data_IF_870917960430
#
_entry.id   IF_870917960430
#
_cell.length_a   1.000
_cell.length_b   1.000
_cell.length_c   1.000
_cell.angle_alpha   90.00
_cell.angle_beta   90.00
_cell.angle_gamma   90.00
#
_symmetry.space_group_name_H-M   'P 1'
#
loop_
_entity.id
_entity.type
_entity.pdbx_description
1 polymer ?
#
# COMPACT_ATOMS: atom_id res chain seq x y z
N UNK A 1 -18.09 -3.13 15.37
CA UNK A 1 -18.81 -4.12 15.05
C UNK A 1 -18.89 -4.49 13.02
N UNK A 2 -18.61 -5.52 12.97
CA UNK A 2 -18.36 -6.07 11.43
C UNK A 2 -19.19 -6.75 11.29
N UNK A 3 -20.43 -6.56 10.59
CA UNK A 3 -21.09 -7.50 10.29
C UNK A 3 -21.54 -8.34 8.96
N UNK A 4 -21.35 -9.45 8.41
CA UNK A 4 -21.19 -10.38 7.22
C UNK A 4 -22.33 -10.35 7.03
N UNK A 5 -22.90 -9.88 6.16
CA UNK A 5 -24.19 -9.83 5.40
C UNK A 5 -24.28 -10.40 4.15
N UNK A 6 -22.56 -10.66 3.44
CA UNK A 6 -22.30 -11.72 2.45
C UNK A 6 -23.06 -12.88 2.45
N UNK A 7 -23.13 -13.49 1.38
CA UNK A 7 -23.30 -14.85 1.40
C UNK A 7 -22.42 -15.75 1.33
N UNK A 8 -20.86 -15.32 1.99
CA UNK A 8 -19.40 -16.44 1.66
C UNK A 8 -19.31 -15.47 2.88
N UNK A 9 -17.79 -16.41 3.53
CA UNK A 9 -17.19 -15.97 5.11
C UNK A 9 -16.15 -14.56 4.06
N UNK A 10 -15.81 -14.63 4.81
CA UNK A 10 -15.04 -13.48 5.14
C UNK A 10 -14.02 -12.93 6.39
N UNK A 11 -13.02 -11.83 6.09
CA UNK A 11 -12.20 -11.47 7.84
C UNK A 11 -12.22 -9.29 6.75
N UNK A 12 -11.68 -9.00 8.00
CA UNK A 12 -11.70 -7.74 7.98
C UNK A 12 -9.63 -7.77 8.64
N UNK A 13 -8.74 -7.11 7.81
CA UNK A 13 -7.37 -6.48 8.16
C UNK A 13 -7.72 -5.07 7.91
N UNK A 14 -6.59 -5.10 9.14
CA UNK A 14 -6.44 -3.26 8.90
C UNK A 14 -5.30 -2.60 9.14
N UNK A 15 -5.25 -2.96 7.53
CA UNK A 15 -3.63 -2.53 6.25
C UNK A 15 -2.80 -1.58 6.88
N UNK A 16 -1.51 -1.64 7.40
CA UNK A 16 -0.78 -0.78 7.98
C UNK A 16 -0.97 -0.38 10.23
N UNK A 17 -2.06 -0.90 10.04
CA UNK A 17 -2.30 -0.54 11.69
C UNK A 17 -1.75 -1.40 12.41
N UNK A 18 -1.13 -0.64 13.84
CA UNK A 18 -0.63 -1.41 14.43
C UNK A 18 -1.68 -1.92 15.48
N UNK A 19 -2.52 -2.97 15.31
CA UNK A 19 -3.24 -3.87 15.88
C UNK A 19 -2.45 -4.66 16.78
N UNK A 20 -3.72 -5.41 18.09
CA UNK A 20 -2.95 -6.38 18.47
C UNK A 20 -3.48 -7.77 17.46
N UNK A 21 -2.40 -8.96 17.57
CA UNK A 21 -2.83 -9.86 16.64
C UNK A 21 -3.78 -10.68 16.26
N UNK A 22 -4.50 -10.84 17.50
CA UNK A 22 -5.83 -11.90 17.44
C UNK A 22 -7.46 -10.66 16.90
N UNK A 23 -7.12 -9.70 16.68
CA UNK A 23 -7.83 -7.95 15.57
C UNK A 23 -6.96 -8.26 14.41
N UNK A 24 -5.80 -8.44 13.75
CA UNK A 24 -5.47 -8.28 12.64
C UNK A 24 -6.30 -8.92 11.12
N UNK A 25 -7.41 -9.90 12.15
CA UNK A 25 -8.07 -10.59 10.81
C UNK A 25 -7.48 -11.42 9.64
N UNK A 26 -6.18 -11.28 9.69
CA UNK A 26 -5.41 -12.38 9.06
C UNK A 26 -4.06 -12.75 9.73
N UNK A 27 -4.51 -14.36 9.52
CA UNK A 27 -3.85 -14.86 10.36
C UNK A 27 -4.01 -16.02 11.01
N UNK A 28 -3.29 -17.29 11.24
CA UNK A 28 -3.78 -18.97 11.19
C UNK A 28 -3.33 -19.15 13.08
N UNK A 29 -4.52 -19.55 13.55
CA UNK A 29 -5.78 -19.53 13.19
C UNK A 29 -6.57 -18.41 13.84
N UNK A 30 -7.40 -17.67 13.09
CA UNK A 30 -8.16 -16.43 13.03
C UNK A 30 -9.47 -17.53 12.25
N UNK A 31 -10.58 -17.62 12.92
CA UNK A 31 -11.66 -17.60 12.55
C UNK A 31 -12.13 -16.75 11.41
N UNK A 32 -12.65 -16.65 10.17
CA UNK A 32 -13.43 -16.37 9.50
C UNK A 32 -14.85 -15.59 10.21
N UNK A 33 -15.23 -14.10 9.72
CA UNK A 33 -16.73 -13.93 9.76
C UNK A 33 -17.55 -14.71 9.14
N UNK A 34 -18.55 -15.92 9.60
CA UNK A 34 -19.80 -16.63 9.09
C UNK A 34 -20.97 -15.65 8.55
N UNK A 35 -20.91 -15.90 7.41
CA UNK A 35 -22.48 -15.25 6.98
C UNK A 35 -23.57 -15.28 7.85
N UNK A 36 -24.16 -13.88 8.35
CA UNK A 36 -24.77 -13.52 9.65
C UNK A 36 -24.52 -13.44 10.71
N UNK A 37 -23.09 -13.70 10.94
CA UNK A 37 -21.82 -13.49 12.36
C UNK A 37 -21.20 -12.00 12.55
N UNK A 38 -20.65 -11.78 13.34
CA UNK A 38 -20.65 -10.16 13.76
C UNK A 38 -19.24 -10.45 14.58
N UNK A 39 -18.18 -9.93 14.40
CA UNK A 39 -16.91 -9.32 14.58
C UNK A 39 -17.02 -7.86 15.39
N UNK A 40 -16.16 -8.02 16.58
CA UNK A 40 -16.26 -6.40 17.23
C UNK A 40 -14.53 -6.56 17.11
N UNK A 41 -13.94 -5.56 16.36
CA UNK A 41 -12.42 -5.12 16.87
C UNK A 41 -12.35 -4.30 17.43
N UNK A 42 -11.62 -4.22 18.90
CA UNK A 42 -11.11 -3.46 19.89
C UNK A 42 -9.77 -3.36 19.54
N UNK A 43 -8.80 -1.71 19.70
CA UNK A 43 -7.80 -1.86 19.57
C UNK A 43 -7.61 -0.61 19.65
N UNK A 44 -6.47 0.11 19.97
CA UNK A 44 -5.96 1.36 20.34
C UNK A 44 -4.78 1.95 19.07
N UNK A 45 -5.57 3.08 18.08
CA UNK A 45 -5.05 4.04 17.78
C UNK A 45 -4.00 4.74 17.89
N UNK A 46 -2.72 4.13 18.08
CA UNK A 46 -1.12 4.56 18.40
C UNK A 46 -0.61 5.78 17.36
N UNK A 47 -0.62 5.57 16.18
CA UNK A 47 -0.11 6.37 15.27
C UNK A 47 -1.41 7.43 14.18
N UNK A 48 -0.92 8.67 13.95
CA UNK A 48 -1.87 9.18 12.90
C UNK A 48 -1.49 8.92 11.61
N UNK A 49 -2.34 9.21 10.19
CA UNK A 49 -1.89 8.80 9.25
C UNK A 49 -3.03 7.92 8.27
N UNK A 50 -2.85 8.14 6.63
CA UNK A 50 -4.00 7.23 6.44
C UNK A 50 -3.25 5.61 5.88
N UNK A 51 -4.42 4.59 6.32
CA UNK A 51 -4.94 3.40 6.49
C UNK A 51 -6.03 3.43 5.96
N UNK A 52 -6.04 1.60 5.90
CA UNK A 52 -6.84 0.99 4.85
C UNK A 52 -7.52 -0.49 5.49
N UNK A 53 -9.25 -1.14 5.18
CA UNK A 53 -9.05 -2.38 4.96
C UNK A 53 -9.46 -3.17 4.41
N UNK A 54 -9.59 -4.45 4.45
CA UNK A 54 -9.68 -5.29 3.37
C UNK A 54 -10.33 -6.78 3.65
N UNK A 55 -10.53 -7.74 3.14
CA UNK A 55 -10.30 -8.89 3.55
C UNK A 55 -8.83 -9.88 3.22
N UNK A 56 -8.73 -11.05 3.88
CA UNK A 56 -7.47 -11.66 4.10
C UNK A 56 -8.05 -13.03 3.68
N UNK A 57 -9.44 -13.50 3.03
CA UNK A 57 -9.89 -14.45 2.71
C UNK A 57 -11.07 -13.82 1.34
N UNK A 58 -10.67 -15.45 0.49
CA UNK A 58 -10.69 -15.03 -0.98
C UNK A 58 -10.36 -13.84 -1.49
N UNK A 59 -9.21 -13.16 -1.40
CA UNK A 59 -8.50 -11.61 -1.28
C UNK A 59 -9.13 -10.91 -2.33
N UNK A 60 -8.22 -11.08 -3.33
CA UNK A 60 -8.30 -10.84 -4.89
C UNK A 60 -9.98 -10.92 -5.38
N UNK A 61 -10.95 -11.56 -4.89
CA UNK A 61 -12.16 -11.60 -5.65
C UNK A 61 -12.66 -10.61 -4.59
N UNK A 62 -12.50 -10.55 -3.28
CA UNK A 62 -13.81 -9.75 -2.20
C UNK A 62 -12.91 -8.32 -2.58
N UNK A 63 -11.88 -8.40 -3.13
CA UNK A 63 -11.42 -7.00 -3.32
C UNK A 63 -11.67 -6.23 -4.29
N UNK A 64 -11.65 -7.17 -5.71
CA UNK A 64 -12.73 -6.76 -6.60
C UNK A 64 -13.66 -6.81 -6.39
N UNK A 65 -14.58 -6.81 -5.67
CA UNK A 65 -16.29 -6.74 -5.55
C UNK A 65 -16.37 -5.58 -4.97
N UNK A 66 -15.22 -4.88 -4.39
CA UNK A 66 -15.27 -3.80 -3.51
C UNK A 66 -15.69 -3.76 -1.80
N UNK A 67 -15.28 -4.80 -1.87
CA UNK A 67 -15.01 -4.87 -0.42
C UNK A 67 -13.12 -4.47 0.49
N UNK A 68 -13.16 -2.95 0.49
CA UNK A 68 -12.21 -2.11 1.13
C UNK A 68 -12.87 -1.22 1.79
N UNK A 69 -12.33 -0.19 2.18
CA UNK A 69 -12.22 0.86 2.56
C UNK A 69 -11.01 1.51 3.54
N UNK A 70 -10.75 2.94 3.61
CA UNK A 70 -10.29 4.04 4.58
C UNK A 70 -10.16 4.38 5.58
N UNK A 71 -9.25 4.22 6.12
CA UNK A 71 -9.42 4.29 7.48
C UNK A 71 -8.58 5.72 7.85
N UNK A 72 -8.67 7.00 8.31
CA UNK A 72 -8.10 8.05 8.66
C UNK A 72 -8.06 8.15 10.03
N UNK A 73 -6.63 8.23 10.56
CA UNK A 73 -6.24 8.85 12.33
C UNK A 73 -5.74 9.71 12.17
N UNK A 74 -6.53 11.04 12.30
CA UNK A 74 -5.86 12.12 12.55
C UNK A 74 -5.04 12.75 14.00
N UNK A 75 -4.18 13.08 13.86
CA UNK A 75 -3.35 14.06 14.37
C UNK A 75 -3.60 15.71 14.79
N UNK A 76 -4.57 16.30 15.60
CA UNK A 76 -5.38 17.40 15.83
C UNK A 76 -4.17 18.86 15.89
N UNK A 77 -2.83 18.03 16.14
CA UNK A 77 -1.54 19.25 16.06
C UNK A 77 -0.90 18.77 14.65
N UNK A 78 -1.41 18.84 13.63
CA UNK A 78 -0.82 18.54 12.19
C UNK A 78 -1.34 19.83 11.88
N UNK A 79 -0.59 20.57 10.28
CA UNK A 79 -1.24 21.59 9.86
C UNK A 79 -2.95 21.81 9.50
N UNK A 80 -3.29 22.71 9.87
CA UNK A 80 -5.03 22.72 9.12
C UNK A 80 -4.66 23.08 7.46
N UNK A 81 -5.71 22.08 6.95
CA UNK A 81 -5.60 22.64 5.35
C UNK A 81 -7.17 23.24 4.84
N UNK A 82 -7.70 23.79 4.08
CA UNK A 82 -8.77 23.74 3.06
C UNK A 82 -9.52 22.33 3.21
N UNK A 83 -9.11 21.50 2.04
CA UNK A 83 -9.58 20.47 1.81
C UNK A 83 -8.83 19.26 2.60
N UNK A 84 -9.65 18.08 2.86
CA UNK A 84 -8.68 16.93 2.91
C UNK A 84 -9.76 16.03 1.50
N UNK A 85 -9.16 15.66 0.87
CA UNK A 85 -9.61 14.95 0.00
C UNK A 85 -9.10 13.10 0.29
N UNK A 86 -9.83 12.14 0.47
CA UNK A 86 -9.84 10.65 0.42
C UNK A 86 -9.68 9.96 -1.03
N UNK A 87 -8.98 9.90 -1.86
CA UNK A 87 -8.87 9.21 -3.35
C UNK A 87 -8.27 7.73 -3.16
N UNK A 88 -9.55 6.82 -3.04
CA UNK A 88 -8.98 5.55 -3.05
C UNK A 88 -9.28 5.22 -4.74
N UNK A 89 -7.93 4.83 -4.76
CA UNK A 89 -7.42 4.39 -5.96
C UNK A 89 -7.68 3.09 -6.32
N UNK A 90 -8.52 2.41 -7.47
CA UNK A 90 -8.71 0.97 -8.12
C UNK A 90 -8.39 0.87 -9.50
N UNK A 91 -8.13 -0.53 -9.78
CA UNK A 91 -8.30 -0.60 -11.72
C UNK A 91 -9.01 -1.71 -11.90
N UNK A 92 -9.69 -1.12 -12.53
CA UNK A 92 -10.90 -3.07 -13.19
C UNK A 92 -10.58 -3.03 -14.28
N UNK A 93 -10.38 -4.22 -14.66
CA UNK A 93 -10.86 -4.82 -16.17
C UNK A 93 -12.12 -5.23 -16.74
N UNK A 94 -12.92 -4.41 -17.92
CA UNK A 94 -13.82 -4.65 -18.23
C UNK A 94 -14.29 -5.97 -18.38
N UNK A 95 -13.18 -6.99 -18.95
CA UNK A 95 -13.43 -8.62 -19.19
C UNK A 95 -13.21 -9.29 -17.86
N UNK A 96 -13.06 -8.62 -16.73
CA UNK A 96 -12.93 -9.15 -15.74
C UNK A 96 -13.72 -10.17 -15.05
N UNK A 97 -15.40 -9.94 -15.50
CA UNK A 97 -16.13 -10.73 -14.82
C UNK A 97 -16.31 -11.98 -15.41
N UNK A 98 -15.95 -12.34 -16.88
CA UNK A 98 -16.58 -13.54 -17.87
C UNK A 98 -15.20 -14.60 -17.47
N UNK A 99 -14.31 -14.50 -17.81
CA UNK A 99 -13.31 -16.12 -18.63
C UNK A 99 -11.60 -15.57 -18.36
N UNK A 100 -11.05 -14.86 -17.79
CA UNK A 100 -9.70 -14.50 -17.58
C UNK A 100 -9.15 -14.41 -16.32
N UNK A 101 -7.64 -15.65 -15.85
CA UNK A 101 -7.09 -15.34 -15.44
C UNK A 101 -7.07 -14.24 -14.16
N UNK A 102 -6.89 -14.12 -13.14
CA UNK A 102 -7.06 -13.28 -12.36
C UNK A 102 -5.14 -12.68 -11.87
N UNK A 103 -4.41 -13.53 -12.45
CA UNK A 103 -2.81 -13.30 -12.46
C UNK A 103 -2.30 -12.38 -13.62
N UNK A 104 -3.23 -11.75 -14.78
CA UNK A 104 -2.98 -11.11 -16.05
C UNK A 104 -3.57 -10.41 -16.34
N UNK A 105 -3.85 -9.71 -14.82
CA UNK A 105 -4.43 -8.21 -15.25
C UNK A 105 -3.33 -6.99 -15.62
N UNK A 106 -3.57 -6.93 -17.20
CA UNK A 106 -2.80 -6.06 -17.94
C UNK A 106 -3.33 -4.52 -17.11
N UNK A 107 -1.79 -3.58 -16.74
CA UNK A 107 -2.59 -2.59 -15.72
C UNK A 107 -2.66 -0.83 -16.98
N UNK A 108 -2.39 -1.24 -18.36
CA UNK A 108 -2.17 -0.61 -19.54
C UNK A 108 -3.51 -0.78 -20.06
N UNK A 109 -4.55 -1.96 -19.96
CA UNK A 109 -5.86 -2.22 -20.66
C UNK A 109 -7.03 -1.93 -19.21
N UNK A 110 -6.39 -1.72 -17.98
CA UNK A 110 -7.22 -1.41 -16.80
C UNK A 110 -7.94 -0.47 -17.08
N UNK A 111 -9.01 -0.10 -16.82
CA UNK A 111 -9.72 1.66 -16.36
C UNK A 111 -9.72 1.81 -15.00
N UNK A 112 -8.98 2.72 -14.77
CA UNK A 112 -8.58 3.23 -13.34
C UNK A 112 -9.42 3.86 -13.16
N UNK A 113 -10.27 3.83 -11.88
CA UNK A 113 -11.42 4.41 -11.01
C UNK A 113 -11.22 5.51 -9.24
N UNK A 114 -11.15 6.50 -9.32
CA UNK A 114 -10.97 7.10 -8.31
C UNK A 114 -12.57 7.16 -7.56
N UNK A 115 -12.46 6.26 -6.53
CA UNK A 115 -13.62 6.73 -5.22
C UNK A 115 -14.85 5.44 -6.42
N UNK A 116 -14.64 4.80 -7.17
CA UNK A 116 -15.42 4.10 -8.29
C UNK A 116 -16.12 4.75 -9.13
N UNK A 117 -15.30 6.17 -9.17
CA UNK A 117 -15.69 6.49 -10.93
C UNK A 117 -14.31 6.84 -11.55
N UNK A 118 -14.71 6.87 -13.28
CA UNK A 118 -13.64 7.12 -14.05
C UNK A 118 -13.24 8.43 -14.06
N UNK A 119 -12.18 8.84 -13.94
CA UNK A 119 -11.77 10.25 -14.47
C UNK A 119 -12.41 11.22 -13.58
N UNK A 120 -12.82 11.31 -12.40
CA UNK A 120 -14.14 12.13 -12.08
C UNK A 120 -13.14 13.81 -11.52
N UNK A 121 -14.23 14.51 -11.81
CA UNK A 121 -14.14 15.80 -11.95
C UNK A 121 -14.29 16.60 -10.69
N UNK A 122 -13.90 17.55 -9.84
CA UNK A 122 -14.02 17.91 -8.54
C UNK A 122 -13.82 19.64 -8.77
N UNK A 123 -15.06 20.07 -8.57
CA UNK A 123 -14.70 21.90 -8.49
C UNK A 123 -13.88 22.09 -6.87
N UNK A 124 -13.31 22.83 -7.15
CA UNK A 124 -12.90 23.87 -5.85
C UNK A 124 -12.14 25.06 -6.17
N UNK A 125 -13.00 26.19 -4.84
CA UNK A 125 -12.12 27.30 -4.87
C UNK A 125 -10.79 27.49 -5.66
N UNK A 126 -10.67 28.86 -5.93
CA UNK A 126 -9.19 29.27 -6.39
C UNK A 126 -8.53 29.49 -5.13
N UNK A 127 -6.78 29.41 -4.80
CA UNK A 127 -6.30 29.61 -3.10
C UNK A 127 -6.57 28.65 -2.37
N UNK A 128 -7.75 27.44 -2.41
CA UNK A 128 -7.19 26.33 -1.66
C UNK A 128 -6.26 25.02 -1.90
N UNK A 129 -5.74 25.12 -0.13
CA UNK A 129 -4.71 24.08 -0.26
C UNK A 129 -5.90 22.78 0.14
N UNK A 130 -4.96 21.40 -0.35
CA UNK A 130 -5.84 20.40 -0.88
C UNK A 130 -4.75 19.61 0.12
N UNK A 131 -5.47 18.88 1.08
CA UNK A 131 -4.40 17.42 1.47
C UNK A 131 -4.95 16.42 1.04
N UNK A 132 -4.49 15.91 -0.27
CA UNK A 132 -4.94 14.17 -0.92
C UNK A 132 -4.27 12.94 -0.57
N UNK A 133 -5.36 12.23 0.20
CA UNK A 133 -4.80 11.03 0.88
C UNK A 133 -5.21 9.82 -0.45
N UNK A 134 -4.18 9.17 -0.93
CA UNK A 134 -4.18 8.36 -1.73
C UNK A 134 -3.79 7.01 -1.23
N UNK A 135 -4.66 6.02 -1.92
CA UNK A 135 -4.61 4.70 -1.04
C UNK A 135 -4.93 3.84 -2.64
N UNK A 136 -3.88 3.06 -3.03
CA UNK A 136 -4.07 2.23 -4.09
C UNK A 136 -4.31 0.85 -3.54
N UNK A 137 -5.57 0.86 -3.84
CA UNK A 137 -6.52 -0.70 -3.03
C UNK A 137 -6.91 -1.88 -4.22
N UNK A 138 -6.10 -1.76 -5.43
CA UNK A 138 -5.75 -2.37 -6.49
C UNK A 138 -5.65 -3.43 -6.44
N UNK A 139 -6.05 -4.92 -6.75
CA UNK A 139 -5.92 -5.85 -6.65
C UNK A 139 -4.03 -6.45 -7.40
N UNK A 140 -3.51 -5.57 -8.25
CA UNK A 140 -2.65 -5.61 -9.26
C UNK A 140 -1.57 -4.24 -9.80
N UNK A 141 -2.14 -3.63 -9.50
CA UNK A 141 -2.26 -2.15 -10.62
C UNK A 141 -1.07 -1.27 -9.99
N UNK A 142 -0.44 -0.47 -10.35
CA UNK A 142 0.86 0.18 -9.76
C UNK A 142 0.21 1.29 -10.58
N UNK A 143 0.19 2.65 -9.66
CA UNK A 143 -0.40 3.70 -9.77
C UNK A 143 1.27 5.05 -9.93
N UNK A 144 1.47 5.64 -11.36
CA UNK A 144 2.47 6.66 -11.08
C UNK A 144 1.88 7.89 -11.44
N UNK A 145 2.43 8.84 -10.60
CA UNK A 145 1.31 10.27 -11.02
C UNK A 145 2.13 11.38 -11.29
N UNK A 146 2.31 11.94 -11.95
CA UNK A 146 3.76 12.57 -12.28
C UNK A 146 3.44 13.64 -11.18
N UNK A 147 4.67 14.66 -10.79
CA UNK A 147 5.17 16.11 -10.59
C UNK A 147 4.44 16.61 -9.17
N UNK A 148 4.65 15.31 -8.14
CA UNK A 148 3.79 15.18 -6.67
C UNK A 148 4.63 15.78 -5.42
N UNK A 149 3.58 16.72 -4.75
CA UNK A 149 4.50 16.95 -3.82
C UNK A 149 4.25 16.28 -2.23
N UNK A 150 4.76 14.91 -1.91
CA UNK A 150 4.68 14.01 -1.07
C UNK A 150 4.56 14.64 0.56
N UNK A 151 3.76 14.76 1.48
CA UNK A 151 3.87 14.77 2.58
C UNK A 151 3.78 13.76 3.35
N UNK A 152 3.53 12.39 3.05
CA UNK A 152 3.55 11.76 4.17
C UNK A 152 3.19 10.58 3.27
N UNK A 153 3.75 9.02 3.76
CA UNK A 153 3.65 8.05 2.71
C UNK A 153 2.82 6.63 4.37
N UNK A 154 2.93 5.47 4.16
CA UNK A 154 2.12 4.48 4.76
C UNK A 154 2.04 4.77 6.25
N UNK A 155 3.39 5.08 6.88
CA UNK A 155 3.00 5.31 8.19
C UNK A 155 3.25 6.79 8.80
N UNK A 156 2.69 7.70 7.93
CA UNK A 156 2.45 9.26 8.29
C UNK A 156 3.52 10.16 7.88
N UNK A 157 3.87 11.45 8.49
CA UNK A 157 4.23 12.58 7.86
C UNK A 157 6.09 12.40 7.35
N UNK A 158 6.31 12.83 6.45
CA UNK A 158 8.16 12.61 6.15
C UNK A 158 8.04 14.07 5.59
N UNK A 159 9.32 14.69 5.59
CA UNK A 159 9.89 15.97 5.15
C UNK A 159 9.56 15.98 3.35
N UNK A 160 8.60 17.39 3.55
CA UNK A 160 7.91 17.11 2.08
C UNK A 160 8.85 17.58 0.89
N UNK A 161 8.79 16.56 -0.05
CA UNK A 161 9.04 16.69 -1.07
C UNK A 161 8.83 16.57 -2.20
N UNK A 162 9.38 17.00 -3.39
CA UNK A 162 8.46 17.03 -4.72
C UNK A 162 9.10 15.81 -5.78
N UNK A 163 8.58 14.83 -6.09
CA UNK A 163 8.71 13.89 -7.04
C UNK A 163 8.06 14.11 -8.60
N UNK A 164 8.92 13.73 -9.24
CA UNK A 164 8.64 13.57 -11.00
C UNK A 164 7.32 12.31 -10.82
N UNK A 165 7.60 11.50 -10.48
CA UNK A 165 7.20 10.32 -10.55
C UNK A 165 6.97 9.68 -8.99
N UNK A 166 5.50 9.60 -8.66
CA UNK A 166 5.03 9.44 -7.58
C UNK A 166 4.54 7.47 -7.58
N UNK A 167 5.32 6.34 -7.21
CA UNK A 167 4.59 5.48 -7.40
C UNK A 167 4.08 4.96 -6.39
N UNK A 168 2.97 4.35 -6.47
CA UNK A 168 2.22 3.41 -5.52
C UNK A 168 1.80 2.46 -6.14
N UNK A 169 2.74 1.12 -5.20
CA UNK A 169 2.25 -0.15 -5.33
C UNK A 169 0.69 -0.43 -5.15
N UNK A 170 0.03 -1.70 -4.82
CA UNK A 170 -0.83 -2.25 -4.41
C UNK A 170 -0.65 -2.26 -3.17
N UNK A 171 -1.62 -1.34 -2.18
CA UNK A 171 -1.87 -1.80 -0.60
C UNK A 171 -0.50 -0.38 -0.42
N UNK A 172 -0.10 0.46 -1.00
CA UNK A 172 0.83 1.80 -1.00
C UNK A 172 -0.23 2.99 -0.27
N UNK A 173 0.37 3.71 0.32
CA UNK A 173 -0.53 5.07 1.19
C UNK A 173 0.44 6.21 0.55
N UNK A 174 0.13 7.57 -0.55
CA UNK A 174 0.37 8.72 -0.07
C UNK A 174 -0.30 9.87 0.35
N UNK A 175 0.47 10.78 0.82
CA UNK A 175 0.04 11.66 0.98
C UNK A 175 0.37 13.10 0.63
N UNK A 176 -0.26 13.73 -0.59
CA UNK A 176 0.22 15.07 -1.11
C UNK A 176 -0.61 16.23 -0.97
N UNK A 177 0.35 17.37 -1.18
CA UNK A 177 -0.23 18.61 -1.11
C UNK A 177 -0.33 19.36 -2.50
N UNK A 178 -1.70 19.91 -2.69
CA UNK A 178 -1.86 20.31 -3.86
C UNK A 178 -2.27 21.96 -3.44
N UNK A 179 -1.78 23.02 -3.82
CA UNK A 179 -1.70 24.18 -3.84
C UNK A 179 -2.47 24.57 -4.97
N UNK A 180 -3.54 25.17 -5.19
CA UNK A 180 -4.47 25.44 -6.07
C UNK A 180 -4.75 26.76 -6.93
N UNK A 181 -3.79 27.00 -7.80
CA UNK A 181 -3.91 28.22 -8.35
C UNK A 181 -4.79 27.98 -9.60
N UNK A 182 -4.84 27.43 -10.41
CA UNK A 182 -6.05 26.62 -11.46
C UNK A 182 -6.13 25.41 -12.09
N UNK A 183 -6.93 24.91 -12.86
CA UNK A 183 -7.32 23.72 -13.11
C UNK A 183 -6.19 23.09 -12.95
N UNK A 184 -6.13 21.84 -12.56
CA UNK A 184 -5.28 20.66 -12.61
C UNK A 184 -5.94 19.39 -12.96
N UNK A 185 -5.25 18.46 -13.97
CA UNK A 185 -5.57 16.98 -14.16
C UNK A 185 -4.37 16.61 -13.44
N UNK A 186 -4.69 15.45 -12.54
CA UNK A 186 -3.26 14.78 -11.90
C UNK A 186 -3.50 13.67 -12.98
N UNK A 187 -2.43 13.92 -13.75
CA UNK A 187 -2.17 12.93 -14.69
C UNK A 187 -1.72 11.41 -14.07
N UNK A 188 -2.09 10.20 -14.83
CA UNK A 188 -1.60 8.42 -13.91
C UNK A 188 -0.50 8.78 -15.35
N UNK A 189 1.02 7.90 -15.44
CA UNK A 189 1.53 7.49 -16.44
C UNK A 189 1.56 5.91 -16.30
N UNK A 190 1.77 5.75 -18.21
CA UNK A 190 1.08 3.83 -17.80
C UNK A 190 2.07 3.14 -17.45
N UNK A 191 2.12 2.20 -16.49
CA UNK A 191 3.02 1.29 -15.15
C UNK A 191 2.51 0.29 -15.65
N UNK A 192 3.65 -0.93 -15.29
CA UNK A 192 3.06 -2.60 -15.32
C UNK A 192 3.76 -2.95 -13.73
N UNK A 193 3.23 -4.23 -13.63
CA UNK A 193 4.00 -5.13 -12.61
C UNK A 193 4.76 -5.77 -13.29
N UNK A 194 4.93 -5.90 -14.65
CA UNK A 194 6.37 -6.44 -14.81
C UNK A 194 7.46 -5.63 -14.96
N UNK A 195 7.25 -4.47 -14.28
CA UNK A 195 8.68 -3.53 -14.48
C UNK A 195 8.70 -2.09 -14.65
N UNK A 196 8.48 -1.20 -14.09
CA UNK A 196 8.71 0.07 -15.37
C UNK A 196 7.63 0.38 -15.81
N UNK A 197 7.73 1.77 -16.75
CA UNK A 197 6.92 2.66 -17.81
C UNK A 197 6.22 1.74 -18.63
N UNK A 198 5.42 1.33 -18.55
CA UNK A 198 4.53 0.83 -19.80
C UNK A 198 4.57 1.40 -21.33
N UNK A 199 4.03 0.68 -22.06
CA UNK A 199 3.77 1.33 -23.57
C UNK A 199 2.15 1.87 -23.52
N UNK A 200 2.04 3.43 -23.77
CA UNK A 200 0.69 3.70 -23.63
C UNK A 200 0.82 5.13 -23.46
N UNK A 201 0.18 5.84 -23.54
CA UNK A 201 -0.42 7.22 -23.37
C UNK A 201 -0.31 7.84 -21.71
N UNK A 202 -0.16 9.38 -21.28
CA UNK A 202 -0.54 9.50 -19.85
C UNK A 202 -2.29 9.78 -19.97
N UNK A 203 -2.89 9.51 -19.02
CA UNK A 203 -4.19 8.65 -18.85
C UNK A 203 -4.60 10.07 -17.80
N UNK A 204 -5.68 10.84 -17.64
CA UNK A 204 -6.13 11.66 -16.18
C UNK A 204 -6.71 10.65 -16.00
N UNK A 205 -6.26 11.29 -14.56
CA UNK A 205 -6.75 9.85 -13.50
C UNK A 205 -7.99 10.73 -12.65
N UNK A 206 -7.84 11.93 -12.45
CA UNK A 206 -8.70 12.79 -11.37
C UNK A 206 -8.97 14.35 -12.54
N UNK A 207 -9.62 15.23 -12.55
CA UNK A 207 -9.79 16.81 -12.68
C UNK A 207 -9.93 17.72 -11.43
N UNK A 208 -9.36 18.92 -11.02
CA UNK A 208 -9.39 19.50 -10.21
C UNK A 208 -10.00 21.01 -11.00
N UNK A 209 -11.10 21.03 -11.42
CA UNK A 209 -11.59 22.47 -11.46
C UNK A 209 -11.30 23.60 -10.88
N UNK A 210 -11.44 24.47 -10.97
CA UNK A 210 -11.15 26.14 -9.89
C UNK A 210 -11.39 27.13 -11.08
N UNK A 211 -12.15 27.98 -10.67
CA UNK A 211 -12.35 29.39 -11.08
C UNK A 211 -10.98 30.30 -11.63
N UNK A 212 -9.56 29.50 -11.06
CA UNK A 212 -8.63 30.40 -11.64
C UNK A 212 -8.83 31.67 -10.21
N UNK A 213 -6.98 31.66 -10.15
CA UNK A 213 -6.43 32.65 -9.16
C UNK A 213 -4.77 32.40 -8.53
N UNK A 214 -4.43 32.83 -7.11
CA UNK A 214 -2.87 32.73 -6.68
C UNK A 214 -3.29 31.06 -5.82
N UNK A 215 -2.04 30.44 -6.21
CA UNK A 215 -2.22 29.24 -5.10
C UNK A 215 -1.42 29.88 -3.94
N UNK A 216 -2.08 29.28 -2.40
CA UNK A 216 -1.25 29.61 -1.28
C UNK A 216 -0.06 29.12 -1.45
N UNK A 217 1.02 29.56 -1.03
CA UNK A 217 2.72 29.08 -0.96
C UNK A 217 2.41 27.47 0.39
N UNK A 218 3.38 26.94 0.02
CA UNK A 218 3.41 25.53 0.59
C UNK A 218 3.37 25.73 1.93
N UNK A 219 2.51 24.30 2.89
CA UNK A 219 2.82 24.12 4.45
C UNK A 219 4.37 23.92 4.78
N UNK A 220 4.58 23.94 6.05
CA UNK A 220 5.84 23.66 6.29
C UNK A 220 5.16 22.54 7.48
N UNK A 221 5.53 21.30 6.67
CA UNK A 221 5.12 19.92 7.16
C UNK A 221 5.39 19.25 8.72
N UNK A 222 5.21 19.23 9.39
CA UNK A 222 6.15 18.22 10.55
C UNK A 222 6.84 17.25 10.33
N UNK A 223 7.82 17.03 10.38
CA UNK A 223 8.43 15.87 10.13
C UNK A 223 9.16 15.29 11.13
N UNK A 224 9.22 14.07 11.27
CA UNK A 224 9.94 12.85 11.98
C UNK A 224 10.99 12.68 10.99
N UNK A 225 12.35 12.76 11.63
CA UNK A 225 13.45 13.05 11.18
C UNK A 225 13.86 12.43 10.10
N UNK A 226 14.77 13.46 9.76
CA UNK A 226 15.13 14.09 8.17
C UNK A 226 15.95 12.28 7.54
N UNK A 227 16.88 12.04 8.36
CA UNK A 227 17.82 10.75 7.73
C UNK A 227 17.79 10.03 8.29
N UNK A 228 17.78 8.66 6.86
CA UNK A 228 16.92 7.59 7.16
C UNK A 228 19.02 7.05 8.09
N UNK A 229 18.46 6.05 8.61
CA UNK A 229 18.89 5.36 9.80
C UNK A 229 20.20 4.72 8.71
N UNK A 230 21.76 4.84 9.03
CA UNK A 230 22.25 4.16 8.09
C UNK A 230 22.42 2.64 8.24
N UNK A 231 22.10 1.98 7.07
CA UNK A 231 22.29 0.79 6.25
C UNK A 231 23.14 -0.07 7.71
N UNK A 232 23.06 -0.95 8.34
CA UNK A 232 23.91 -1.50 9.25
C UNK A 232 25.21 -2.60 8.93
N UNK A 233 24.76 -2.88 7.94
CA UNK A 233 25.11 -4.09 6.14
C UNK A 233 25.38 -5.87 7.01
N UNK A 234 24.93 -5.48 7.93
CA UNK A 234 23.94 -7.20 8.77
C UNK A 234 22.82 -7.51 7.87
N UNK A 235 22.61 -9.12 8.02
CA UNK A 235 20.95 -9.33 7.45
C UNK A 235 20.88 -10.20 8.11
N UNK A 236 19.63 -10.29 9.29
CA UNK A 236 19.14 -10.63 9.95
C UNK A 236 18.03 -11.77 9.45
N UNK A 237 17.31 -11.32 8.60
CA UNK A 237 15.92 -12.01 7.91
C UNK A 237 16.27 -11.72 6.50
N UNK A 238 16.14 -12.85 5.82
CA UNK A 238 16.00 -12.82 4.18
C UNK A 238 14.61 -13.48 3.65
N UNK A 239 14.16 -12.63 3.12
CA UNK A 239 13.13 -13.14 1.49
C UNK A 239 13.21 -12.97 0.47
N UNK A 240 13.43 -14.07 -0.32
CA UNK A 240 13.31 -14.11 -1.88
C UNK A 240 11.96 -14.29 -2.33
N UNK A 241 11.49 -13.42 -3.31
CA UNK A 241 10.60 -13.27 -4.33
C UNK A 241 10.79 -14.02 -5.31
N UNK A 242 9.97 -14.75 -5.85
CA UNK A 242 10.50 -15.57 -7.11
C UNK A 242 9.28 -16.14 -7.45
N UNK A 243 9.17 -16.89 -8.94
CA UNK A 243 8.18 -17.52 -9.52
C UNK A 243 7.35 -17.23 -10.86
N UNK A 244 7.33 -17.27 -11.66
CA UNK A 244 6.31 -16.76 -12.19
C UNK A 244 4.75 -16.99 -12.53
N UNK A 245 3.37 -16.84 -13.96
CA UNK A 245 2.22 -17.00 -13.82
C UNK A 245 2.07 -18.39 -14.39
N UNK A 246 3.37 -19.20 -14.55
CA UNK A 246 3.06 -20.12 -15.31
C UNK A 246 3.74 -21.35 -14.45
N UNK A 247 4.92 -20.63 -13.33
CA UNK A 247 5.15 -21.92 -12.40
C UNK A 247 4.57 -21.44 -10.83
N UNK A 248 3.75 -20.40 -10.81
CA UNK A 248 3.40 -20.48 -8.93
C UNK A 248 4.69 -19.43 -8.71
N UNK A 249 3.70 -18.69 -7.87
CA UNK A 249 4.11 -17.54 -7.13
C UNK A 249 4.95 -18.65 -5.79
N UNK A 250 6.03 -17.83 -5.35
CA UNK A 250 7.03 -18.37 -4.43
C UNK A 250 7.39 -17.21 -3.46
N UNK A 251 7.41 -18.03 -2.19
CA UNK A 251 8.23 -17.05 -1.25
C UNK A 251 9.61 -18.03 -0.59
N UNK A 252 11.06 -17.62 -0.55
CA UNK A 252 11.92 -18.46 -0.10
C UNK A 252 12.17 -19.94 -0.87
N UNK A 253 11.18 -19.85 -2.12
CA UNK A 253 11.26 -21.42 -2.83
C UNK A 253 10.47 -22.25 -2.27
N UNK A 254 9.23 -21.41 -1.18
CA UNK A 254 8.29 -22.35 -0.90
C UNK A 254 7.47 -22.23 -1.71
N UNK A 255 6.15 -22.71 -1.28
CA UNK A 255 4.66 -22.01 -1.46
C UNK A 255 3.65 -22.13 -0.42
N UNK A 256 2.89 -21.04 -0.24
CA UNK A 256 2.29 -21.03 0.96
C UNK A 256 0.77 -21.94 0.85
N UNK A 257 0.57 -23.17 1.88
CA UNK A 257 1.09 -22.85 3.04
C UNK A 257 1.98 -23.40 3.54
N UNK A 258 2.82 -23.91 3.11
CA UNK A 258 3.96 -24.70 3.23
C UNK A 258 5.11 -23.65 2.88
N UNK A 259 5.32 -22.71 4.10
CA UNK A 259 6.23 -21.77 3.64
C UNK A 259 7.09 -22.23 5.47
N UNK A 260 8.19 -21.91 5.34
CA UNK A 260 9.23 -21.69 6.40
C UNK A 260 8.85 -20.54 7.32
N UNK A 261 7.90 -20.24 8.62
CA UNK A 261 7.63 -19.48 9.25
C UNK A 261 9.54 -19.13 9.75
N UNK A 262 10.16 -17.68 9.48
CA UNK A 262 10.72 -17.16 10.42
C UNK A 262 10.34 -16.33 11.83
N UNK A 263 11.34 -16.60 12.68
CA UNK A 263 11.06 -15.93 14.10
C UNK A 263 11.72 -14.98 14.73
N UNK A 264 11.59 -14.16 15.10
CA UNK A 264 12.30 -12.93 15.98
C UNK A 264 12.37 -12.80 17.51
N UNK A 265 12.75 -11.84 18.35
CA UNK A 265 12.53 -12.26 19.59
C UNK A 265 12.07 -10.68 19.87
N UNK A 266 10.49 -10.38 20.77
CA UNK A 266 10.01 -9.25 21.04
C UNK A 266 11.31 -7.88 21.57
N UNK A 267 10.94 -7.23 20.34
CA UNK A 267 11.63 -5.66 21.03
C UNK A 267 13.38 -5.90 20.21
N UNK A 268 13.47 -6.67 19.18
CA UNK A 268 14.98 -7.15 18.49
C UNK A 268 14.98 -6.26 17.35
N UNK A 269 15.70 -5.29 17.25
CA UNK A 269 15.72 -4.66 15.73
C UNK A 269 16.12 -5.39 14.78
N UNK A 270 15.61 -5.73 13.55
CA UNK A 270 15.51 -6.98 12.77
C UNK A 270 16.26 -6.09 11.12
N UNK A 271 17.18 -6.16 10.80
CA UNK A 271 17.37 -6.19 9.53
C UNK A 271 16.91 -7.01 8.23
N UNK A 272 15.99 -6.94 7.28
CA UNK A 272 15.26 -7.39 7.08
C UNK A 272 15.79 -7.17 5.59
N UNK A 273 16.29 -8.34 4.53
CA UNK A 273 16.96 -8.10 3.08
C UNK A 273 15.39 -8.87 2.27
N UNK A 274 15.26 -7.95 1.26
CA UNK A 274 14.11 -8.37 0.58
C UNK A 274 14.84 -8.43 -0.62
N UNK A 275 14.63 -9.81 -1.68
CA UNK A 275 15.30 -9.94 -2.94
C UNK A 275 14.12 -10.52 -3.75
N UNK A 276 14.35 -9.46 -5.13
CA UNK A 276 13.49 -9.90 -6.08
C UNK A 276 14.13 -10.77 -7.08
N UNK A 277 14.21 -11.97 -7.34
CA UNK A 277 14.07 -12.44 -8.65
C UNK A 277 13.59 -12.74 -9.96
N UNK A 278 12.25 -12.67 -10.30
CA UNK A 278 11.37 -12.85 -10.66
C UNK A 278 11.00 -12.09 -12.07
N UNK A 279 10.11 -11.82 -12.62
CA UNK A 279 10.07 -11.04 -14.05
C UNK A 279 9.29 -9.98 -13.55
N UNK A 280 8.57 -9.71 -12.10
CA UNK A 280 7.24 -8.59 -11.73
C UNK A 280 7.92 -8.06 -10.27
N UNK A 281 7.74 -6.80 -10.58
CA UNK A 281 7.48 -6.27 -9.46
C UNK A 281 6.37 -6.67 -7.91
N UNK A 282 7.17 -6.64 -6.59
CA UNK A 282 6.42 -7.59 -5.58
C UNK A 282 6.32 -6.22 -4.82
N UNK A 283 5.26 -5.47 -4.27
CA UNK A 283 4.94 -4.48 -2.92
C UNK A 283 5.04 -5.89 -2.04
N UNK A 284 5.92 -5.57 -0.92
CA UNK A 284 6.25 -6.63 -0.25
C UNK A 284 5.65 -5.97 1.37
N UNK A 285 4.35 -6.23 2.12
CA UNK A 285 3.99 -6.60 3.02
C UNK A 285 4.21 -6.73 3.93
N UNK A 286 4.39 -6.34 5.53
CA UNK A 286 4.29 -6.94 6.73
C UNK A 286 3.47 -6.45 7.58
N UNK A 287 2.42 -7.21 8.04
CA UNK A 287 1.71 -7.17 9.11
C UNK A 287 1.70 -6.68 10.63
N UNK A 288 0.96 -6.15 11.27
CA UNK A 288 1.47 -5.49 12.67
C UNK A 288 2.63 -4.26 12.82
N UNK A 289 3.29 -4.46 12.10
CA UNK A 289 4.56 -3.85 12.05
C UNK A 289 4.67 -2.01 11.26
N UNK A 290 5.79 -1.47 11.35
CA UNK A 290 6.32 -0.90 10.55
C UNK A 290 7.71 -0.89 10.31
N UNK A 291 8.00 -0.77 9.44
CA UNK A 291 9.82 -0.55 8.76
C UNK A 291 10.51 0.18 8.02
N UNK A 292 11.37 0.71 8.70
CA UNK A 292 12.04 2.27 7.64
C UNK A 292 13.14 1.40 6.92
N UNK A 293 12.63 2.09 5.76
CA UNK A 293 13.15 1.13 4.33
C UNK A 293 14.55 2.21 4.21
N UNK A 294 16.02 1.28 4.85
CA UNK A 294 17.36 1.52 4.64
C UNK A 294 18.22 1.45 3.39
N UNK A 295 17.74 0.84 2.44
CA UNK A 295 18.29 0.80 0.52
C UNK A 295 17.55 -0.01 0.12
N UNK A 296 17.43 0.63 -1.09
CA UNK A 296 16.96 0.21 -2.59
C UNK A 296 18.36 0.06 -3.19
N UNK A 297 18.53 -1.03 -3.88
CA UNK A 297 19.55 -1.36 -4.97
C UNK A 297 21.22 -0.80 -4.01
N UNK A 298 21.28 -0.61 -2.49
CA UNK A 298 22.34 -0.27 -2.00
C UNK A 298 22.29 1.08 -2.00
N UNK A 299 21.36 1.53 -2.52
CA UNK A 299 21.06 3.60 -2.34
C UNK A 299 19.95 3.59 -1.14
N UNK A 300 20.23 4.58 -0.14
CA UNK A 300 19.35 4.83 0.56
C UNK A 300 18.27 5.46 0.07
N UNK A 301 16.90 5.55 0.76
CA UNK A 301 16.05 6.81 -0.28
C UNK A 301 16.55 8.18 0.26
N UNK A 302 16.08 9.12 -0.53
CA UNK A 302 16.69 10.58 -0.43
C UNK A 302 15.87 10.88 1.07
N UNK A 303 14.81 10.86 1.21
CA UNK A 303 14.31 11.13 2.46
C UNK A 303 14.01 9.64 3.20
N UNK A 304 13.69 9.87 4.89
CA UNK A 304 13.67 8.44 5.34
C UNK A 304 11.95 8.66 5.48
N UNK A 305 11.84 6.93 5.27
CA UNK A 305 10.48 6.80 4.99
C UNK A 305 9.99 5.71 5.93
N UNK A 306 9.05 5.40 6.53
CA UNK A 306 8.68 4.58 7.24
C UNK A 306 7.85 3.68 6.47
N UNK A 307 7.22 2.64 6.47
CA UNK A 307 5.94 2.01 5.47
C UNK A 307 5.68 0.60 5.91
N UNK A 308 4.52 0.13 5.65
CA UNK A 308 4.74 -1.43 5.75
C UNK A 308 4.15 -1.81 4.63
N UNK A 309 4.20 -1.64 3.55
CA UNK A 309 4.23 -1.54 2.48
C UNK A 309 5.78 -1.20 1.34
N UNK A 310 6.41 -2.02 0.21
CA UNK A 310 7.23 -1.32 -0.17
C UNK A 310 7.30 -2.35 -1.61
N UNK A 311 7.21 -1.30 -2.59
CA UNK A 311 7.31 -2.09 -3.89
C UNK A 311 9.25 -2.50 -3.85
N UNK A 312 9.49 -4.01 -4.35
CA UNK A 312 10.42 -4.75 -4.84
C UNK A 312 10.61 -4.84 -6.13
N UNK A 313 10.92 -4.02 -7.14
CA UNK A 313 10.71 -3.84 -8.26
C UNK A 313 11.86 -4.94 -9.14
N UNK A 314 11.40 -5.19 -10.49
CA UNK A 314 12.35 -6.48 -11.14
C UNK A 314 13.75 -6.63 -10.47
N UNK A 315 14.31 -7.87 -10.31
CA UNK A 315 15.71 -7.91 -9.99
C UNK A 315 15.99 -6.93 -8.64
N UNK A 316 15.42 -6.44 -8.46
CA UNK A 316 15.86 -5.16 -7.32
C UNK A 316 16.11 -6.04 -5.71
N UNK A 317 16.88 -5.65 -5.19
CA UNK A 317 16.43 -5.98 -3.76
C UNK A 317 16.30 -4.43 -2.79
N UNK A 318 15.64 -4.98 -1.60
CA UNK A 318 15.52 -3.76 -0.56
C UNK A 318 16.11 -4.57 0.84
N UNK A 319 15.97 -3.46 1.42
CA UNK A 319 16.78 -3.63 2.64
C UNK A 319 16.07 -2.84 3.72
N UNK A 320 15.72 -3.21 5.02
CA UNK A 320 14.75 -2.91 5.63
C UNK A 320 15.14 -2.91 7.03
N UNK A 321 14.75 -2.00 7.89
CA UNK A 321 14.70 -1.69 9.84
C UNK A 321 13.48 -2.09 10.45
N UNK A 322 12.95 -3.06 11.31
CA UNK A 322 12.06 -3.89 11.74
C UNK A 322 12.34 -3.38 13.37
N UNK A 323 11.39 -2.80 13.55
CA UNK A 323 11.32 -2.81 15.03
C UNK A 323 10.36 -4.00 15.32
N UNK A 324 10.44 -5.54 16.07
CA UNK A 324 9.52 -6.34 16.21
C UNK A 324 9.06 -6.10 17.50
N UNK A 325 8.57 -4.95 17.78
CA UNK A 325 7.30 -4.30 18.68
C UNK A 325 6.34 -5.41 19.03
N UNK A 326 5.57 -6.22 17.89
CA UNK A 326 4.42 -6.07 17.98
C UNK A 326 3.93 -7.89 18.00
N UNK A 327 3.85 -8.26 19.42
CA UNK A 327 4.17 -10.06 19.83
C UNK A 327 3.08 -10.60 19.05
N UNK A 328 3.13 -12.49 18.09
CA UNK A 328 2.14 -12.68 17.69
C UNK A 328 2.66 -13.11 16.16
N UNK A 329 1.78 -13.89 15.84
CA UNK A 329 1.91 -13.98 14.13
C UNK A 329 1.47 -13.33 13.10
N UNK A 330 2.08 -12.81 12.07
CA UNK A 330 1.83 -11.85 11.21
C UNK A 330 2.18 -12.08 10.35
N UNK A 331 1.12 -12.18 9.03
CA UNK A 331 1.55 -12.31 7.41
C UNK A 331 2.07 -11.15 6.98
N UNK A 332 3.39 -11.95 6.02
CA UNK A 332 3.95 -11.27 5.62
C UNK A 332 4.29 -11.49 3.93
N UNK A 333 3.86 -11.11 3.01
CA UNK A 333 3.39 -11.37 1.62
C UNK A 333 3.46 -10.39 0.76
N UNK A 334 3.32 -10.57 -0.74
CA UNK A 334 3.64 -9.67 -2.01
C UNK A 334 2.00 -9.39 -1.66
N UNK A 335 1.84 -7.65 -1.75
CA UNK A 335 0.06 -7.41 -1.82
C UNK A 335 0.01 -7.17 -3.44
N UNK A 336 0.46 -7.68 -4.51
CA UNK A 336 -0.39 -8.16 -5.75
C UNK A 336 -0.91 -8.95 -5.53
N UNK A 337 -2.77 -9.09 -5.11
CA UNK A 337 -3.21 -10.17 -4.00
C UNK A 337 -2.92 -11.60 -5.15
N UNK A 338 -2.85 -11.49 -6.49
CA UNK A 338 -2.84 -12.95 -7.43
C UNK A 338 -1.77 -13.38 -6.93
N UNK A 339 -0.56 -12.90 -6.92
CA UNK A 339 0.74 -13.33 -6.46
C UNK A 339 0.71 -13.74 -4.51
N UNK A 340 -0.03 -13.18 -4.08
CA UNK A 340 -0.44 -14.17 -2.93
C UNK A 340 -1.09 -15.06 -2.64
N UNK A 341 -2.50 -14.85 -3.21
CA UNK A 341 -3.35 -16.11 -3.74
C UNK A 341 -2.51 -17.71 -4.06
N UNK A 342 -1.81 -16.85 -5.00
CA UNK A 342 -0.48 -18.00 -6.02
C UNK A 342 0.50 -18.42 -5.03
N UNK A 343 0.91 -18.65 -3.86
CA UNK A 343 1.57 -18.60 -3.17
C UNK A 343 2.38 -17.73 -2.40
N UNK A 344 2.97 -16.59 -2.50
CA UNK A 344 3.98 -15.45 -2.48
C UNK A 344 3.59 -14.81 -0.84
N UNK A 345 3.53 -15.79 0.21
CA UNK A 345 3.12 -15.50 1.26
C UNK A 345 4.17 -15.82 2.43
N UNK A 346 4.74 -15.82 3.73
CA UNK A 346 4.46 -16.47 4.84
C UNK A 346 4.07 -15.97 5.95
N UNK A 347 4.90 -16.56 6.86
CA UNK A 347 4.38 -15.59 8.60
C UNK A 347 5.49 -15.53 9.12
N UNK A 348 5.81 -14.11 10.29
CA UNK A 348 6.65 -13.78 10.80
C UNK A 348 5.97 -13.65 12.34
N UNK A 349 6.75 -14.62 12.79
CA UNK A 349 6.59 -14.90 14.50
C UNK A 349 7.45 -13.95 15.10
N UNK A 350 6.61 -13.37 16.22
CA UNK A 350 7.66 -12.43 17.27
C UNK A 350 7.07 -12.93 18.61
N UNK A 351 8.08 -13.05 19.04
CA UNK A 351 7.36 -14.24 20.52
C UNK A 351 8.45 -13.78 21.80
#
# INVERSE_FOLDING_TARGET
DIVNDLPHPTTVHWHGVHVPAAMDGAGMPMPAIEPGETFTATFELTRAGTFWYHPHLDTAHQVDLGLYGALIVRDPSEPAVDRELVLVLDAFGEEAAAEHDPHLVDPTSSRWAVNGVVAPRISLPAGTRVRARLINASNAGIVALQDQRVIARDQGLLPAVSVEDLLLAPGDRAEVEWDLGESVDVIRLPWTVAGGEAWGDPSVLLGIDTEGGAAPPPLDWPTRDELSTPDPGRTDLRFLLSGSPELGWEMNGETFPDVTMPSVDLGEEVVIEVRNVSPADHPFHLHGHAFEVLSVDGLPPPVRTVEDTVDVGVRSVVRLLLLADNPGVWMTHCHVLPHAEGGMMTMLEVR
#
